data_IF_265637376439
#
_entry.id   IF_265637376439
#
_cell.length_a   1.000
_cell.length_b   1.000
_cell.length_c   1.000
_cell.angle_alpha   90.00
_cell.angle_beta   90.00
_cell.angle_gamma   90.00
#
_symmetry.space_group_name_H-M   'P 1'
#
loop_
_entity.id
_entity.type
_entity.pdbx_description
1 polymer ?
#
# COMPACT_ATOMS: atom_id res chain seq x y z
N UNK A 1 18.52 -1.37 10.07
CA UNK A 1 18.13 -2.77 11.44
C UNK A 1 18.65 -1.83 12.72
N UNK A 2 18.11 -1.03 13.23
CA UNK A 2 18.24 -0.24 14.34
C UNK A 2 18.43 -0.76 15.66
N UNK A 3 18.36 -2.01 15.23
CA UNK A 3 18.61 -3.05 16.68
C UNK A 3 20.39 -4.16 16.84
N UNK A 4 20.99 -3.45 16.30
CA UNK A 4 22.52 -3.34 15.81
C UNK A 4 23.48 -1.96 15.85
N UNK A 5 22.83 -0.90 16.50
CA UNK A 5 23.41 -0.06 16.97
C UNK A 5 23.71 0.31 18.32
N UNK A 6 25.10 1.06 18.74
CA UNK A 6 25.74 0.99 20.16
C UNK A 6 24.62 2.57 20.56
N UNK A 7 24.65 2.99 21.45
CA UNK A 7 23.80 3.72 22.19
C UNK A 7 24.46 5.69 21.83
N UNK A 8 25.61 5.63 21.31
CA UNK A 8 26.25 6.19 21.00
C UNK A 8 25.50 6.83 19.33
N UNK A 9 25.87 6.07 18.48
CA UNK A 9 25.20 5.87 17.04
C UNK A 9 23.96 6.03 16.87
N UNK A 10 22.63 5.78 17.86
CA UNK A 10 21.50 6.06 18.54
C UNK A 10 21.22 7.53 18.20
N UNK A 11 22.18 7.99 19.33
CA UNK A 11 22.13 8.93 19.73
C UNK A 11 22.57 10.07 17.87
N UNK A 12 23.36 9.48 18.27
CA UNK A 12 23.60 10.30 16.62
C UNK A 12 22.92 10.30 15.36
N UNK A 13 22.38 9.53 15.48
CA UNK A 13 21.16 9.26 14.35
C UNK A 13 19.53 9.93 14.31
N UNK A 14 19.35 9.93 15.53
CA UNK A 14 18.16 10.93 16.68
C UNK A 14 18.81 12.68 16.51
N UNK A 15 19.68 12.87 16.65
CA UNK A 15 20.64 14.01 16.19
C UNK A 15 20.65 14.81 14.80
N UNK A 16 20.39 13.84 13.42
CA UNK A 16 20.45 14.70 12.89
C UNK A 16 18.87 15.26 12.10
N UNK A 17 18.94 16.51 12.31
CA UNK A 17 17.43 16.93 11.46
C UNK A 17 16.92 16.23 10.67
N UNK A 18 15.77 15.82 10.25
CA UNK A 18 15.05 15.20 9.08
C UNK A 18 15.59 16.19 7.92
N UNK A 19 15.92 16.09 7.11
CA UNK A 19 16.91 16.71 6.02
C UNK A 19 15.84 16.96 4.71
N UNK A 20 14.58 16.76 5.42
CA UNK A 20 13.72 17.28 4.33
C UNK A 20 12.51 17.69 4.89
N UNK A 21 12.30 19.09 4.30
CA UNK A 21 10.66 19.44 4.74
C UNK A 21 9.38 18.96 3.85
N UNK A 22 9.70 18.12 3.26
CA UNK A 22 8.96 17.01 2.03
C UNK A 22 8.26 16.26 2.74
N UNK A 23 8.85 15.99 4.22
CA UNK A 23 7.37 14.40 4.45
C UNK A 23 5.96 14.60 4.16
N UNK A 24 5.69 13.84 3.76
CA UNK A 24 4.55 13.52 3.46
C UNK A 24 3.82 12.58 4.77
N UNK A 25 2.76 13.63 5.11
CA UNK A 25 2.24 12.66 6.46
C UNK A 25 1.33 11.40 5.87
N UNK A 26 0.75 10.23 6.95
CA UNK A 26 0.77 9.05 6.80
C UNK A 26 -0.93 9.44 6.89
N UNK A 27 -1.21 10.70 6.91
CA UNK A 27 -2.58 11.56 6.65
C UNK A 27 -2.77 11.56 5.24
N UNK A 28 -2.15 12.46 5.19
CA UNK A 28 -1.87 13.17 3.27
C UNK A 28 -1.40 12.28 2.26
N UNK A 29 -0.70 11.19 2.59
CA UNK A 29 -0.75 10.13 2.16
C UNK A 29 -2.03 8.85 1.72
N UNK A 30 -2.96 9.00 2.49
CA UNK A 30 -4.20 8.41 2.63
C UNK A 30 -5.09 8.84 1.74
N UNK A 31 -4.96 9.69 2.36
CA UNK A 31 -5.93 10.93 0.97
C UNK A 31 -5.77 10.84 0.07
N UNK A 32 -4.45 11.02 -0.39
CA UNK A 32 -3.82 11.22 -1.93
C UNK A 32 -4.32 9.56 -2.48
N UNK A 33 -3.70 8.58 -2.15
CA UNK A 33 -4.64 7.06 -1.95
C UNK A 33 -5.59 7.30 -2.34
N UNK A 34 -6.29 7.49 -1.92
CA UNK A 34 -8.26 7.63 -2.07
C UNK A 34 -8.48 8.71 -2.84
N UNK A 35 -7.82 9.36 -3.07
CA UNK A 35 -8.75 10.37 -4.19
C UNK A 35 -8.24 10.28 -5.30
N UNK A 36 -7.34 9.21 -5.37
CA UNK A 36 -6.68 8.39 -6.97
C UNK A 36 -7.93 7.55 -7.53
N UNK A 37 -8.25 6.51 -6.00
CA UNK A 37 -9.05 5.84 -6.36
C UNK A 37 -10.62 6.43 -6.91
N UNK A 38 -10.76 7.21 -6.59
CA UNK A 38 -12.08 8.41 -7.39
C UNK A 38 -11.88 8.49 -8.93
N UNK A 39 -10.53 8.83 -9.22
CA UNK A 39 -10.22 9.05 -10.40
C UNK A 39 -10.27 7.47 -10.93
N UNK A 40 -10.06 6.13 -10.68
CA UNK A 40 -9.98 5.04 -11.69
C UNK A 40 -11.52 5.13 -12.52
N UNK A 41 -11.64 4.80 -13.80
CA UNK A 41 -12.59 5.02 -14.35
C UNK A 41 -13.78 3.62 -13.85
N UNK A 42 -14.97 4.09 -13.61
CA UNK A 42 -15.89 3.44 -13.21
C UNK A 42 -16.25 2.10 -14.27
N UNK A 43 -15.95 1.85 -15.27
CA UNK A 43 -16.16 0.70 -15.67
C UNK A 43 -14.57 0.52 -17.38
N UNK A 44 -14.69 -1.05 -17.06
CA UNK A 44 -12.83 -1.20 -17.70
C UNK A 44 -12.34 -1.97 -17.06
N UNK A 45 -11.16 -1.80 -17.30
CA UNK A 45 -10.12 -2.69 -16.57
C UNK A 45 -9.02 -1.62 -16.42
N UNK A 46 -8.56 -1.91 -15.36
CA UNK A 46 -7.27 -0.78 -14.92
C UNK A 46 -6.18 -1.78 -14.08
N UNK A 47 -4.89 -1.58 -14.87
CA UNK A 47 -3.85 -2.40 -14.24
C UNK A 47 -2.92 -1.43 -13.67
N UNK A 48 -2.66 -1.29 -11.98
CA UNK A 48 -2.16 -0.39 -11.58
C UNK A 48 -0.68 -0.98 -11.06
N UNK A 49 0.68 -0.33 -11.17
CA UNK A 49 2.13 -1.08 -10.23
C UNK A 49 1.90 -0.18 -9.20
N UNK A 50 2.13 -0.92 -7.87
CA UNK A 50 1.94 0.13 -7.27
C UNK A 50 3.10 -0.57 -6.17
N UNK A 51 3.37 -0.07 -4.69
CA UNK A 51 3.83 -0.50 -3.39
C UNK A 51 2.83 -0.99 -2.67
N UNK A 52 3.22 -1.63 -1.46
CA UNK A 52 2.34 -2.22 0.13
C UNK A 52 1.72 -1.05 0.27
N UNK A 53 2.29 0.23 0.68
CA UNK A 53 1.23 0.93 1.22
C UNK A 53 0.45 1.23 0.42
N UNK A 54 0.47 1.38 -0.96
CA UNK A 54 -0.66 1.78 -1.76
C UNK A 54 -1.86 0.99 -1.78
N UNK A 55 -1.25 -0.58 -1.96
CA UNK A 55 -2.36 -1.76 -2.17
C UNK A 55 -2.85 -1.77 -1.04
N UNK A 56 -2.33 -1.61 0.21
CA UNK A 56 -3.21 -1.60 1.63
C UNK A 56 -4.33 -0.98 1.79
N UNK A 57 -3.59 0.39 1.57
CA UNK A 57 -4.52 1.89 1.61
C UNK A 57 -6.23 1.52 0.70
N UNK A 58 -5.57 0.51 -0.57
CA UNK A 58 -6.78 0.31 -1.46
C UNK A 58 -7.66 -0.36 -1.14
N UNK A 59 -7.21 -1.57 -1.03
CA UNK A 59 -7.36 -2.53 -0.22
C UNK A 59 -8.38 -2.71 1.42
N UNK A 60 -7.82 -1.53 1.95
CA UNK A 60 -8.49 -0.90 3.09
C UNK A 60 -9.83 -0.27 2.24
N UNK A 61 -9.78 0.56 2.03
CA UNK A 61 -10.54 1.78 1.20
C UNK A 61 -11.98 0.88 0.84
N UNK A 62 -11.75 0.04 -0.31
CA UNK A 62 -12.73 -0.87 -1.17
C UNK A 62 -13.08 -2.06 0.09
N UNK A 63 -12.41 -3.27 0.89
CA UNK A 63 -12.67 -3.70 1.79
C UNK A 63 -13.07 -3.30 2.91
N UNK A 64 -13.09 -2.50 3.21
CA UNK A 64 -12.78 -2.38 5.04
C UNK A 64 -11.93 -2.16 5.80
N UNK A 65 -11.27 -1.60 6.49
CA UNK A 65 -9.95 -1.33 6.77
C UNK A 65 -9.65 -3.20 7.85
N UNK A 66 -11.02 -3.83 8.14
CA UNK A 66 -11.07 -4.97 8.78
C UNK A 66 -10.52 -6.00 8.10
N UNK A 67 -10.21 -6.14 6.73
CA UNK A 67 -10.14 -7.01 5.58
C UNK A 67 -8.98 -6.51 5.15
N UNK A 68 -8.14 -5.19 5.43
CA UNK A 68 -6.72 -5.00 4.61
C UNK A 68 -5.78 -6.55 4.94
N UNK A 69 -4.90 -6.66 4.40
CA UNK A 69 -4.42 -7.92 4.20
C UNK A 69 -3.36 -7.47 4.90
N UNK A 70 -2.72 -8.44 5.85
CA UNK A 70 -1.59 -8.32 7.09
C UNK A 70 -0.40 -8.26 6.02
N UNK A 71 -0.92 -9.28 4.71
CA UNK A 71 0.78 -9.64 3.85
C UNK A 71 0.64 -9.54 2.59
N UNK A 72 1.28 -8.73 2.09
CA UNK A 72 1.25 -8.48 0.22
C UNK A 72 2.62 -9.26 0.25
N UNK A 73 3.00 -9.96 -0.81
CA UNK A 73 4.20 -10.73 -1.42
C UNK A 73 4.56 -9.30 -2.67
N UNK A 74 5.70 -9.76 -3.04
CA UNK A 74 6.67 -8.74 -4.04
C UNK A 74 6.40 -9.44 -5.08
N UNK A 75 5.62 -8.71 -6.01
CA UNK A 75 5.27 -8.63 -7.28
C UNK A 75 3.68 -9.63 -7.47
N UNK A 76 3.00 -9.59 -6.22
CA UNK A 76 1.95 -10.21 -5.90
C UNK A 76 0.92 -9.61 -7.12
N UNK A 77 -0.15 -9.84 -7.58
CA UNK A 77 -1.02 -10.03 -7.87
C UNK A 77 -2.25 -9.76 -7.17
N UNK A 78 -3.23 -8.47 -7.47
CA UNK A 78 -4.54 -8.33 -6.36
C UNK A 78 -5.72 -7.90 -7.61
N UNK A 79 -6.60 -8.97 -7.79
CA UNK A 79 -7.17 -8.71 -9.10
C UNK A 79 -8.92 -8.38 -8.20
N UNK A 80 -9.51 -7.63 -8.71
CA UNK A 80 -11.13 -7.18 -8.05
C UNK A 80 -11.82 -7.00 -9.26
N UNK A 81 -13.21 -7.61 -8.89
CA UNK A 81 -13.94 -7.35 -9.89
C UNK A 81 -15.31 -6.46 -9.29
N UNK A 82 -15.45 -5.10 -9.40
CA UNK A 82 -16.58 -4.24 -9.16
C UNK A 82 -17.78 -4.06 -9.96
N UNK A 83 -18.60 -4.54 -9.36
CA UNK A 83 -20.00 -4.78 -10.41
C UNK A 83 -21.39 -4.13 -9.36
N UNK A 84 -22.59 -4.26 -10.16
CA UNK A 84 -23.67 -3.63 -9.28
C UNK A 84 -23.98 -3.99 -7.50
N UNK A 85 -23.22 -5.51 -7.21
CA UNK A 85 -23.52 -5.88 -6.55
C UNK A 85 -21.95 -5.83 -5.23
N UNK A 86 -21.49 -5.13 -5.61
CA UNK A 86 -20.34 -4.88 -4.67
C UNK A 86 -18.90 -5.43 -5.45
N UNK A 87 -18.04 -5.49 -4.56
CA UNK A 87 -16.53 -6.10 -4.82
C UNK A 87 -16.97 -7.00 -4.54
N UNK A 88 -16.06 -7.67 -5.57
CA UNK A 88 -15.43 -9.49 -5.65
C UNK A 88 -14.01 -9.44 -5.82
N UNK A 89 -13.57 -10.53 -4.79
CA UNK A 89 -12.27 -10.89 -4.75
C UNK A 89 -11.95 -11.91 -6.16
N UNK A 90 -11.19 -11.66 -7.08
CA UNK A 90 -10.82 -12.88 -8.10
C UNK A 90 -9.56 -13.07 -7.54
N UNK A 91 -8.12 -12.15 -7.04
CA UNK A 91 -7.41 -13.02 -6.43
C UNK A 91 -6.76 -12.12 -5.66
N UNK A 92 -5.98 -12.54 -4.55
CA UNK A 92 -5.26 -11.50 -3.74
C UNK A 92 -4.31 -12.33 -3.30
N UNK A 93 -2.67 -11.50 -3.23
CA UNK A 93 -1.70 -11.65 -3.19
C UNK A 93 -1.41 -12.94 -3.50
N UNK A 94 -1.82 -13.04 -4.97
CA UNK A 94 -1.12 -14.10 -5.87
C UNK A 94 -0.23 -13.95 -6.76
N UNK A 95 1.00 -15.33 -6.73
CA UNK A 95 2.41 -14.93 -6.40
C UNK A 95 2.57 -16.36 -7.32
N UNK A 96 1.13 -16.87 -8.30
CA UNK A 96 1.47 -18.49 -8.69
C UNK A 96 2.21 -18.09 -10.29
N UNK A 97 2.34 -16.82 -10.83
CA UNK A 97 3.05 -16.58 -11.80
C UNK A 97 4.56 -16.87 -11.63
N UNK A 98 5.23 -16.77 -10.50
CA UNK A 98 7.02 -16.69 -10.24
C UNK A 98 7.12 -17.93 -9.73
N UNK A 99 6.35 -18.80 -9.61
CA UNK A 99 6.76 -20.28 -9.81
C UNK A 99 7.20 -21.06 -10.62
N UNK A 100 8.17 -20.07 -11.34
CA UNK A 100 8.60 -20.89 -12.67
C UNK A 100 10.08 -21.24 -12.51
#
# INVERSE_FOLDING_TARGET
DVSRLTPAELTALLAVPPQNDSFESGRDFMARVRAWLDDVPATGTTIAFTHYAVVREILGALLGSRHAPTEISHASIHHFRLDDSGIHIVASNDIEHLQR
#
